data_IF_184754186941
#
_entry.id   IF_184754186941
#
_cell.length_a   1.000
_cell.length_b   1.000
_cell.length_c   1.000
_cell.angle_alpha   90.00
_cell.angle_beta   90.00
_cell.angle_gamma   90.00
#
_symmetry.space_group_name_H-M   'P 1'
#
loop_
_entity.id
_entity.type
_entity.pdbx_description
1 polymer ?
#
# COMPACT_ATOMS: atom_id res chain seq x y z
N UNK A 1 -4.31 19.70 -22.05
CA UNK A 1 -4.77 20.39 -20.42
C UNK A 1 -4.86 19.34 -19.95
N UNK A 2 -4.09 19.19 -18.62
CA UNK A 2 -4.18 18.15 -17.74
C UNK A 2 -5.39 18.41 -17.10
N UNK A 3 -5.90 17.48 -16.64
CA UNK A 3 -7.15 17.11 -15.35
C UNK A 3 -6.98 16.19 -14.71
N UNK A 4 -7.54 16.77 -13.54
CA UNK A 4 -7.53 16.25 -11.94
C UNK A 4 -8.34 14.64 -12.01
N UNK A 5 -8.01 13.60 -11.93
CA UNK A 5 -7.85 12.35 -11.16
C UNK A 5 -7.72 11.57 -9.60
N UNK A 6 -8.79 11.43 -9.03
CA UNK A 6 -8.57 10.97 -7.48
C UNK A 6 -8.96 9.54 -7.27
N UNK A 7 -8.19 8.63 -6.70
CA UNK A 7 -8.18 7.70 -6.44
C UNK A 7 -9.08 7.43 -5.46
N UNK A 8 -10.23 6.28 -5.79
CA UNK A 8 -11.07 5.88 -4.91
C UNK A 8 -10.57 5.22 -4.00
N UNK A 9 -9.75 4.61 -3.90
CA UNK A 9 -8.89 3.53 -2.99
C UNK A 9 -8.32 4.79 -1.36
N UNK A 10 -6.94 5.14 -1.85
CA UNK A 10 -6.10 6.17 -1.20
C UNK A 10 -6.89 7.45 -0.87
N UNK A 11 -7.62 8.25 -1.98
CA UNK A 11 -8.18 9.38 -1.76
C UNK A 11 -7.45 10.60 -2.52
N UNK A 12 -6.34 10.11 -2.63
CA UNK A 12 -4.70 10.85 -3.60
C UNK A 12 -5.21 11.49 -5.05
N UNK A 13 -4.73 12.67 -5.12
CA UNK A 13 -4.93 13.52 -6.48
C UNK A 13 -4.11 13.24 -7.42
N UNK A 14 -3.93 12.76 -8.38
CA UNK A 14 -3.38 12.72 -10.10
C UNK A 14 -3.24 13.98 -10.79
N UNK A 15 -2.46 14.80 -11.29
CA UNK A 15 -2.38 15.81 -12.29
C UNK A 15 -2.83 15.36 -13.92
N UNK A 16 -2.88 14.79 -15.10
CA UNK A 16 -2.37 14.15 -16.56
C UNK A 16 -3.28 14.71 -17.11
N UNK A 17 -2.79 14.29 -18.48
CA UNK A 17 -3.92 14.30 -19.63
C UNK A 17 -4.61 12.90 -19.81
N UNK A 18 -4.29 12.10 -19.20
CA UNK A 18 -5.24 10.95 -19.44
C UNK A 18 -5.20 10.33 -17.58
N UNK A 19 -6.23 9.48 -16.66
CA UNK A 19 -6.44 8.62 -15.81
C UNK A 19 -5.03 7.67 -16.13
N UNK A 20 -4.48 7.24 -14.97
CA UNK A 20 -2.99 6.74 -15.08
C UNK A 20 -3.21 5.35 -14.97
N UNK A 21 -2.89 4.16 -15.47
CA UNK A 21 -3.01 2.72 -15.36
C UNK A 21 -3.13 2.19 -13.97
N UNK A 22 -2.40 2.68 -13.02
CA UNK A 22 -2.25 2.70 -11.70
C UNK A 22 -2.13 4.17 -11.22
N UNK A 23 -3.05 3.85 -9.65
CA UNK A 23 -2.55 5.28 -8.75
C UNK A 23 -1.17 4.87 -8.50
N UNK A 24 -0.68 6.62 -8.75
CA UNK A 24 1.16 6.67 -8.61
C UNK A 24 1.28 6.63 -7.03
N UNK A 25 -0.09 6.64 -6.16
CA UNK A 25 0.46 6.99 -4.78
C UNK A 25 0.56 5.40 -4.11
N UNK A 26 -0.55 5.35 -3.75
CA UNK A 26 -0.91 3.90 -3.73
C UNK A 26 -0.91 2.69 -4.09
N UNK A 27 -0.27 2.54 -5.55
CA UNK A 27 -0.68 1.50 -6.62
C UNK A 27 -2.05 1.10 -7.07
N UNK A 28 -3.09 1.31 -6.86
CA UNK A 28 -4.00 0.75 -7.08
C UNK A 28 -4.59 0.84 -8.51
N UNK A 29 -5.05 -0.05 -9.33
CA UNK A 29 -5.92 -0.37 -10.21
C UNK A 29 -6.26 0.93 -10.83
N UNK A 30 -6.56 1.17 -12.38
CA UNK A 30 -6.52 2.26 -12.95
C UNK A 30 -8.25 2.58 -12.61
N UNK A 31 -8.50 1.50 -12.71
CA UNK A 31 -10.37 1.34 -12.40
C UNK A 31 -11.11 2.16 -11.21
N UNK A 32 -10.32 2.69 -9.82
CA UNK A 32 -10.31 3.15 -8.95
C UNK A 32 -10.12 4.49 -9.71
N UNK A 33 -9.27 4.83 -10.50
CA UNK A 33 -8.79 6.29 -10.51
C UNK A 33 -9.92 7.17 -11.78
N UNK A 34 -11.09 7.52 -10.79
CA UNK A 34 -12.14 8.32 -11.46
C UNK A 34 -11.73 10.33 -11.70
N UNK A 35 -12.68 10.74 -12.63
CA UNK A 35 -12.21 12.27 -12.72
C UNK A 35 -12.59 12.68 -11.20
N UNK A 36 -12.07 13.99 -11.01
CA UNK A 36 -12.15 14.49 -9.35
C UNK A 36 -13.71 15.07 -9.39
N UNK A 37 -14.56 15.92 -10.25
CA UNK A 37 -15.73 15.75 -10.01
C UNK A 37 -16.57 14.37 -9.64
N UNK A 38 -16.27 13.52 -9.97
CA UNK A 38 -16.91 11.90 -10.18
C UNK A 38 -16.38 11.40 -8.76
N UNK A 39 -15.23 12.10 -8.13
CA UNK A 39 -14.90 11.31 -6.56
C UNK A 39 -16.12 11.72 -5.75
N UNK A 40 -16.00 10.36 -4.92
CA UNK A 40 -16.89 10.52 -3.59
C UNK A 40 -16.30 10.44 -2.98
N UNK A 41 -16.14 11.35 -1.51
CA UNK A 41 -15.81 11.26 -0.27
C UNK A 41 -16.13 9.72 0.31
N UNK A 42 -15.61 8.77 0.95
CA UNK A 42 -16.33 7.50 1.38
C UNK A 42 -16.31 8.17 3.24
N UNK A 43 -15.60 9.08 3.60
CA UNK A 43 -15.63 9.58 4.99
C UNK A 43 -15.24 8.90 6.40
N UNK A 44 -15.81 9.40 7.24
CA UNK A 44 -15.06 7.96 8.34
C UNK A 44 -16.44 6.53 8.72
N UNK A 45 -15.63 5.70 8.52
CA UNK A 45 -16.79 4.59 8.33
C UNK A 45 -17.04 3.86 9.82
N UNK A 46 -18.27 3.53 9.95
CA UNK A 46 -17.99 2.76 11.18
C UNK A 46 -17.84 1.51 10.93
N UNK A 47 -16.69 1.25 11.58
CA UNK A 47 -16.47 -0.40 12.14
C UNK A 47 -17.02 -0.89 12.74
N UNK A 48 -17.27 -2.34 13.06
CA UNK A 48 -17.48 -3.04 13.84
C UNK A 48 -15.87 -3.76 14.16
N UNK A 49 -15.77 -4.15 15.82
CA UNK A 49 -14.58 -4.16 16.32
C UNK A 49 -13.65 -5.59 15.23
N UNK A 50 -14.38 -6.31 14.57
CA UNK A 50 -13.29 -7.25 13.61
C UNK A 50 -12.79 -5.90 12.63
N UNK A 51 -13.50 -5.51 12.19
CA UNK A 51 -13.01 -4.46 10.78
C UNK A 51 -11.58 -3.46 11.34
N UNK A 52 -12.00 -3.14 12.92
CA UNK A 52 -11.26 -2.07 13.35
C UNK A 52 -9.84 -2.74 13.86
N UNK A 53 -10.08 -4.24 14.22
CA UNK A 53 -8.66 -4.85 14.41
C UNK A 53 -7.72 -5.07 13.49
N UNK A 54 -8.84 -5.65 12.69
CA UNK A 54 -8.16 -5.85 11.15
C UNK A 54 -7.44 -4.81 10.77
N UNK A 55 -7.82 -3.64 10.91
CA UNK A 55 -6.93 -1.94 10.55
C UNK A 55 -5.92 -1.74 10.91
N UNK A 56 -5.99 -1.84 12.70
CA UNK A 56 -5.07 -2.12 13.68
C UNK A 56 -3.49 -2.81 13.22
N UNK A 57 -4.42 -4.30 12.80
CA UNK A 57 -3.11 -5.23 12.02
C UNK A 57 -2.38 -5.16 11.26
N UNK A 58 -3.54 -4.47 10.13
CA UNK A 58 -2.80 -4.27 8.71
C UNK A 58 -2.12 -2.80 8.87
N UNK A 59 -2.32 -1.74 9.50
CA UNK A 59 -1.78 -0.52 10.16
C UNK A 59 0.04 -1.12 10.52
N UNK A 60 -0.31 -2.26 11.52
CA UNK A 60 1.39 -2.61 11.97
C UNK A 60 2.17 -3.67 11.00
N UNK A 61 1.26 -4.01 10.38
CA UNK A 61 2.51 -4.99 8.31
C UNK A 61 2.64 -3.61 7.76
N UNK A 62 2.01 -2.45 7.47
CA UNK A 62 2.00 -1.98 6.58
C UNK A 62 3.45 -0.97 7.27
N UNK A 63 3.50 -0.53 8.26
CA UNK A 63 4.54 0.79 8.80
C UNK A 63 5.88 -0.36 9.12
N UNK A 64 5.64 -1.66 9.44
CA UNK A 64 6.80 -2.48 9.39
C UNK A 64 7.28 -2.67 7.98
N UNK A 65 6.81 -2.77 6.91
CA UNK A 65 7.08 -3.38 5.79
C UNK A 65 7.69 -1.51 5.00
N UNK A 66 7.12 -0.93 5.46
CA UNK A 66 7.98 0.54 4.90
C UNK A 66 8.78 0.86 5.67
N UNK A 67 9.02 0.37 6.67
CA UNK A 67 10.51 0.64 7.83
C UNK A 67 11.40 -0.17 7.03
N UNK A 68 11.07 -1.84 6.63
CA UNK A 68 11.99 -2.23 6.11
C UNK A 68 12.68 -1.75 4.82
N UNK A 69 11.70 -1.79 3.94
CA UNK A 69 11.97 -0.86 2.50
C UNK A 69 13.09 0.14 2.77
N UNK A 70 12.25 1.07 4.01
CA UNK A 70 13.48 2.10 4.03
C UNK A 70 14.78 1.87 4.40
N UNK A 71 15.56 0.85 5.13
CA UNK A 71 16.01 0.40 5.27
C UNK A 71 16.81 -0.26 3.95
N UNK A 72 16.15 -0.98 3.25
CA UNK A 72 16.89 -1.72 2.13
C UNK A 72 16.85 -0.86 1.18
N UNK A 73 16.19 0.46 0.66
CA UNK A 73 16.74 1.66 -0.07
C UNK A 73 18.05 2.26 0.30
N UNK A 74 18.19 2.30 1.72
CA UNK A 74 19.69 2.90 1.89
C UNK A 74 20.87 2.61 1.62
N UNK A 75 21.06 0.88 1.40
CA UNK A 75 21.62 -0.19 1.60
C UNK A 75 21.29 -0.93 -0.18
N UNK A 76 21.04 -0.47 -0.98
CA UNK A 76 20.70 -0.68 -1.98
C UNK A 76 22.14 -0.84 -2.91
N UNK A 77 22.45 -1.59 -3.70
CA UNK A 77 23.66 -1.83 -4.34
C UNK A 77 23.21 -1.07 -6.23
N UNK A 78 22.07 -0.88 -6.17
CA UNK A 78 22.13 -0.14 -7.98
C UNK A 78 21.10 0.60 -7.56
N UNK A 79 20.83 1.68 -8.46
CA UNK A 79 20.23 3.08 -8.35
C UNK A 79 18.95 2.34 -9.09
N UNK A 80 18.41 0.98 -9.58
CA UNK A 80 17.44 0.70 -9.80
C UNK A 80 16.68 -0.22 -8.74
N UNK A 81 17.27 -0.66 -7.85
CA UNK A 81 16.57 -1.45 -6.80
C UNK A 81 16.57 -0.22 -5.33
N UNK A 82 17.60 0.51 -5.58
CA UNK A 82 17.23 1.93 -4.83
C UNK A 82 15.93 2.58 -4.91
N UNK A 83 15.61 2.82 -6.26
CA UNK A 83 14.40 3.63 -6.85
C UNK A 83 12.85 2.49 -6.31
N UNK A 84 13.02 0.92 -6.87
CA UNK A 84 12.18 0.19 -6.20
C UNK A 84 11.76 0.14 -4.78
N UNK A 85 12.98 0.45 -3.83
CA UNK A 85 12.21 0.07 -2.53
C UNK A 85 12.31 1.46 -2.08
N UNK A 86 12.57 2.84 -2.59
CA UNK A 86 12.19 4.11 -1.55
C UNK A 86 10.61 4.12 -2.74
N UNK A 87 10.30 3.72 -3.56
CA UNK A 87 8.35 3.52 -4.06
C UNK A 87 7.74 2.37 -3.06
N UNK A 88 8.54 1.17 -2.99
CA UNK A 88 7.73 0.59 -1.90
C UNK A 88 7.46 1.10 -0.43
N UNK A 89 8.51 1.57 0.07
CA UNK A 89 8.56 2.58 1.37
C UNK A 89 7.44 3.37 1.18
N UNK A 90 6.98 3.96 0.09
CA UNK A 90 6.06 5.37 0.19
C UNK A 90 4.94 4.66 0.28
N UNK A 91 4.88 3.80 -1.13
CA UNK A 91 3.51 2.76 -1.15
C UNK A 91 2.63 2.40 0.41
N UNK A 92 3.59 1.75 0.89
CA UNK A 92 3.23 1.40 2.41
C UNK A 92 2.69 2.37 3.40
N UNK A 93 3.67 3.67 3.44
CA UNK A 93 3.03 4.36 4.09
C UNK A 93 1.86 4.96 3.64
N UNK A 94 1.66 5.25 2.48
CA UNK A 94 -0.08 5.74 1.98
C UNK A 94 -0.74 4.48 2.27
N UNK A 95 -0.52 3.22 2.53
CA UNK A 95 -1.46 2.04 2.33
C UNK A 95 -2.14 2.65 4.32
N UNK A 96 -0.67 3.10 5.34
CA UNK A 96 -1.21 2.53 6.70
C UNK A 96 -1.66 4.05 6.55
N UNK A 97 -1.95 5.54 6.18
CA UNK A 97 -2.46 6.53 6.26
C UNK A 97 -4.16 6.20 5.76
N UNK A 98 -3.85 5.42 4.88
CA UNK A 98 -5.24 5.05 4.42
C UNK A 98 -6.09 3.93 5.55
N UNK A 99 -5.29 3.32 5.92
CA UNK A 99 -5.60 2.70 6.77
C UNK A 99 -6.42 3.12 8.58
N UNK A 100 -5.19 3.80 8.80
CA UNK A 100 -5.47 4.81 9.80
C UNK A 100 -6.54 5.78 9.82
N UNK A 101 -7.00 6.38 8.75
CA UNK A 101 -8.01 7.29 8.11
C UNK A 101 -9.19 6.46 8.53
N UNK A 102 -9.42 4.98 8.02
CA UNK A 102 -10.38 4.04 8.03
C UNK A 102 -10.74 3.34 9.52
N UNK A 103 -9.51 3.26 10.49
CA UNK A 103 -10.01 3.03 11.60
C UNK A 103 -10.33 4.53 12.67
N UNK A 104 -10.29 5.68 12.31
CA UNK A 104 -10.23 6.96 13.08
C UNK A 104 -8.81 6.63 14.23
N UNK A 105 -7.87 6.36 14.00
CA UNK A 105 -6.07 6.38 14.96
C UNK A 105 -5.15 7.68 13.95
N UNK A 106 -4.33 7.54 14.88
CA UNK A 106 -3.24 8.25 14.45
C UNK A 106 -2.51 7.30 13.45
N UNK A 107 -1.76 7.55 12.42
CA UNK A 107 -1.15 6.93 11.69
C UNK A 107 0.00 6.81 13.00
N UNK A 108 1.15 5.21 12.87
CA UNK A 108 1.94 5.36 13.79
C UNK A 108 3.29 5.92 13.15
N UNK A 109 4.13 5.87 13.93
CA UNK A 109 5.99 6.38 13.28
C UNK A 109 6.55 5.32 12.33
N UNK A 110 7.33 4.96 12.06
CA UNK A 110 7.99 3.97 11.37
C UNK A 110 8.92 3.48 12.50
N UNK A 111 8.62 1.89 12.51
CA UNK A 111 9.81 1.37 13.93
C UNK A 111 11.07 1.12 13.62
N UNK A 112 11.80 0.47 14.38
CA UNK A 112 13.03 0.47 14.12
C UNK A 112 13.18 -0.45 13.54
N UNK A 113 13.84 -0.89 12.14
CA UNK A 113 13.70 -2.43 11.31
C UNK A 113 15.05 -2.40 10.83
N UNK A 114 15.34 -3.97 10.52
CA UNK A 114 16.94 -4.01 9.76
C UNK A 114 16.84 -4.74 8.91
N UNK A 115 17.48 -4.76 7.74
CA UNK A 115 17.50 -5.18 6.16
C UNK A 115 19.02 -6.14 5.47
N UNK A 116 18.81 -6.43 5.45
CA UNK A 116 20.36 -7.34 4.18
C UNK A 116 21.21 -5.91 4.75
N UNK A 117 22.35 -6.20 4.85
CA UNK A 117 23.81 -4.68 4.74
C UNK A 117 24.19 -5.37 2.93
N UNK A 118 23.62 -4.45 2.17
CA UNK A 118 24.64 -4.69 0.67
C UNK A 118 24.02 -5.74 -0.13
N UNK A 119 23.20 -6.47 0.33
CA UNK A 119 22.55 -7.84 -0.45
C UNK A 119 21.22 -7.63 -1.01
N UNK A 120 20.98 -7.09 -2.51
CA UNK A 120 19.68 -6.58 -3.06
C UNK A 120 19.04 -8.15 -2.89
N UNK A 121 19.49 -8.97 -3.29
CA UNK A 121 19.01 -10.20 -3.56
C UNK A 121 18.35 -10.69 -2.51
N UNK A 122 18.89 -11.31 -1.18
CA UNK A 122 18.28 -11.55 -0.17
C UNK A 122 17.27 -10.31 -0.25
N UNK A 123 17.70 -8.97 0.44
CA UNK A 123 16.20 -7.75 -0.01
C UNK A 123 15.40 -7.77 -0.68
N UNK A 124 15.22 -8.23 -1.70
CA UNK A 124 14.15 -8.89 -2.36
C UNK A 124 13.48 -10.05 -1.89
N UNK A 125 14.29 -10.98 -1.72
CA UNK A 125 13.66 -11.84 -1.21
C UNK A 125 12.89 -12.19 0.11
N UNK A 126 13.66 -11.11 0.83
CA UNK A 126 12.38 -10.89 1.79
C UNK A 126 11.37 -9.83 1.43
N UNK A 127 11.60 -9.10 0.66
CA UNK A 127 10.19 -8.17 0.22
C UNK A 127 9.15 -9.27 -0.08
N UNK A 128 9.73 -10.19 -1.11
CA UNK A 128 9.04 -11.43 -1.89
C UNK A 128 7.82 -11.74 -0.67
N UNK A 129 8.48 -12.26 0.00
CA UNK A 129 8.25 -12.93 1.96
C UNK A 129 7.09 -12.24 2.52
N UNK A 130 7.07 -10.71 2.57
CA UNK A 130 6.56 -9.72 3.17
C UNK A 130 5.30 -10.01 2.53
N UNK A 131 5.31 -9.41 0.84
CA UNK A 131 4.18 -9.36 0.41
C UNK A 131 2.99 -10.60 0.27
N UNK A 132 3.85 -11.39 0.17
CA UNK A 132 2.73 -13.01 0.14
C UNK A 132 2.04 -13.15 1.43
N UNK A 133 2.88 -12.52 2.55
CA UNK A 133 2.17 -12.36 3.77
C UNK A 133 0.70 -11.60 3.51
N UNK A 134 1.17 -10.35 3.04
CA UNK A 134 0.43 -9.22 3.28
C UNK A 134 -0.94 -9.42 2.33
N UNK A 135 -0.87 -10.23 1.23
CA UNK A 135 -2.17 -10.69 0.02
C UNK A 135 -2.36 -11.62 1.15
N UNK A 136 -2.02 -12.55 1.98
CA UNK A 136 -2.88 -13.52 1.83
C UNK A 136 -3.66 -12.96 3.54
N UNK A 137 -2.83 -12.00 4.54
CA UNK A 137 -4.02 -11.65 5.02
C UNK A 137 -5.16 -10.95 4.65
N UNK A 138 -4.97 -9.97 3.92
CA UNK A 138 -5.68 -8.69 3.35
C UNK A 138 -7.15 -9.55 2.72
N UNK A 139 -6.80 -10.63 2.15
CA UNK A 139 -8.06 -11.24 1.28
C UNK A 139 -8.65 -11.87 2.13
N UNK A 140 -7.83 -12.79 3.80
CA UNK A 140 -8.79 -12.81 4.60
C UNK A 140 -9.28 -11.90 5.28
N UNK A 141 -9.10 -10.23 5.31
CA UNK A 141 -9.78 -9.52 6.31
C UNK A 141 -11.05 -8.86 5.27
N UNK A 142 -10.90 -8.94 4.19
CA UNK A 142 -11.66 -8.42 3.12
C UNK A 142 -12.97 -9.36 2.79
N UNK A 143 -12.84 -11.22 3.33
CA UNK A 143 -14.14 -12.20 3.65
C UNK A 143 -14.73 -12.10 4.52
N UNK A 144 -13.82 -11.49 5.75
CA UNK A 144 -14.75 -11.34 6.74
C UNK A 144 -15.17 -9.96 7.41
N UNK A 145 -14.89 -9.10 6.43
CA UNK A 145 -15.27 -7.93 6.90
C UNK A 145 -17.06 -7.66 6.19
N UNK A 146 -17.73 -7.42 6.98
CA UNK A 146 -19.23 -6.90 7.25
C UNK A 146 -19.22 -5.36 6.18
N UNK A 147 -18.52 -4.67 6.39
CA UNK A 147 -18.44 -3.79 5.80
C UNK A 147 -18.00 -3.59 4.15
N UNK A 148 -18.87 -2.93 3.27
CA UNK A 148 -18.31 -3.00 1.60
C UNK A 148 -17.23 -2.12 1.24
N UNK A 149 -16.83 -1.20 2.08
CA UNK A 149 -15.66 -0.18 1.89
C UNK A 149 -14.30 -0.97 2.38
N UNK A 150 -14.64 -1.56 3.45
CA UNK A 150 -13.57 -2.95 3.97
C UNK A 150 -13.36 -3.69 3.41
N UNK A 151 -13.96 -4.32 2.42
CA UNK A 151 -13.81 -5.29 1.38
C UNK A 151 -13.03 -4.77 0.48
N UNK A 152 -13.57 -3.71 -0.28
CA UNK A 152 -13.35 -3.22 -1.54
C UNK A 152 -11.54 -2.51 -1.03
N UNK A 153 -11.28 -2.12 0.43
CA UNK A 153 -9.94 -1.43 0.14
C UNK A 153 -8.85 -2.70 0.46
N UNK A 154 -9.19 -3.45 1.40
CA UNK A 154 -8.62 -4.96 1.35
C UNK A 154 -8.23 -5.40 0.06
N UNK A 155 -9.56 -5.71 -0.37
CA UNK A 155 -9.39 -6.20 -2.47
C UNK A 155 -8.28 -5.43 -2.78
N UNK A 156 -8.27 -4.13 -2.67
CA UNK A 156 -7.47 -3.23 -3.64
C UNK A 156 -5.86 -3.41 -3.17
N UNK A 157 -5.40 -3.64 -1.94
CA UNK A 157 -4.30 -3.74 -1.04
C UNK A 157 -4.00 -4.65 -1.34
N UNK A 158 -4.73 -5.98 -0.94
CA UNK A 158 -4.42 -6.96 -2.09
C UNK A 158 -3.98 -7.37 -3.31
N UNK A 159 -4.90 -6.17 -4.47
CA UNK A 159 -4.02 -6.49 -5.65
C UNK A 159 -2.89 -5.78 -5.99
N UNK A 160 -2.97 -4.31 -5.21
CA UNK A 160 -1.55 -4.09 -5.12
C UNK A 160 -0.24 -4.67 -4.74
N UNK A 161 -0.29 -5.33 -3.66
CA UNK A 161 0.96 -6.26 -3.23
C UNK A 161 0.93 -7.54 -3.77
N UNK A 162 -0.03 -7.81 -4.99
CA UNK A 162 0.43 -8.71 -5.63
C UNK A 162 1.57 -8.30 -7.14
N UNK A 163 1.49 -7.18 -7.13
CA UNK A 163 2.29 -6.19 -8.16
C UNK A 163 3.54 -6.22 -7.20
N UNK A 164 3.88 -5.55 -6.20
CA UNK A 164 4.69 -5.64 -5.22
C UNK A 164 5.70 -6.71 -5.39
N UNK A 165 4.80 -8.11 -4.47
CA UNK A 165 5.15 -9.19 -5.54
C UNK A 165 6.01 -9.52 -6.82
N UNK A 166 5.48 -9.19 -7.47
CA UNK A 166 5.95 -9.40 -9.04
C UNK A 166 6.83 -8.53 -9.40
N UNK A 167 7.28 -7.16 -8.64
CA UNK A 167 8.41 -6.78 -8.61
C UNK A 167 9.49 -7.27 -7.99
N UNK A 168 9.25 -7.51 -6.36
CA UNK A 168 9.98 -8.76 -6.04
C UNK A 168 10.75 -9.87 -7.11
N UNK A 169 9.74 -10.36 -7.17
CA UNK A 169 10.51 -11.54 -7.98
C UNK A 169 11.04 -11.75 -9.20
N UNK A 170 10.74 -10.40 -9.78
CA UNK A 170 11.78 -9.85 -11.41
C UNK A 170 13.03 -9.62 -11.04
N UNK A 171 13.58 -9.09 -10.27
CA UNK A 171 14.38 -8.21 -9.59
C UNK A 171 15.31 -8.91 -8.63
N UNK A 172 14.94 -10.06 -7.76
CA UNK A 172 15.60 -11.11 -6.70
C UNK A 172 17.20 -11.84 -7.77
#
# INVERSE_FOLDING_TARGET
MFNPYRCQICGETYLGSAAPDRCPFCGAHGRWMVGAAEWAKTGKIELCQQSYDDCLQAIDLEVNNAAFYKCAQQNAQTQVTEAIFKRLHKQEMEHAELLAEMAGVEEPALPAASCAANDDAQNLADAHAREQRAIQLYLQFADRAPEKRVQDVFRALADIEAEHLKISNIYR
#
